data_IF_076139232035
#
_entry.id   IF_076139232035
#
_cell.length_a   1.000
_cell.length_b   1.000
_cell.length_c   1.000
_cell.angle_alpha   90.00
_cell.angle_beta   90.00
_cell.angle_gamma   90.00
#
_symmetry.space_group_name_H-M   'P 1'
#
loop_
_entity.id
_entity.type
_entity.pdbx_description
1 polymer ?
#
# COMPACT_ATOMS: atom_id res chain seq x y z
N UNK A 1 -9.71 6.35 -13.52
CA UNK A 1 -9.34 7.45 -12.54
C UNK A 1 -10.28 6.88 -12.00
N UNK A 2 -9.16 6.24 -10.47
CA UNK A 2 -10.04 5.49 -9.21
C UNK A 2 -8.79 5.30 -7.91
N UNK A 3 -7.58 5.14 -8.10
CA UNK A 3 -6.51 5.30 -6.98
C UNK A 3 -7.13 5.61 -5.80
N UNK A 4 -7.32 7.33 -5.72
CA UNK A 4 -8.26 7.78 -4.89
C UNK A 4 -8.91 7.31 -3.92
N UNK A 5 -10.15 6.56 -4.26
CA UNK A 5 -11.20 6.05 -4.00
C UNK A 5 -10.92 5.30 -3.12
N UNK A 6 -10.06 4.35 -3.21
CA UNK A 6 -9.77 3.30 -2.02
C UNK A 6 -8.68 3.64 -0.81
N UNK A 7 -7.89 4.82 -1.19
CA UNK A 7 -7.29 5.43 0.19
C UNK A 7 -8.28 5.96 1.09
N UNK A 8 -9.32 6.95 0.60
CA UNK A 8 -10.08 7.55 1.18
C UNK A 8 -10.94 6.64 2.18
N UNK A 9 -11.61 5.54 1.85
CA UNK A 9 -11.88 4.92 2.31
C UNK A 9 -11.61 4.24 3.05
N UNK A 10 -9.99 3.92 3.48
CA UNK A 10 -9.27 3.40 4.34
C UNK A 10 -9.55 4.10 5.41
N UNK A 11 -9.64 3.73 7.07
CA UNK A 11 -9.53 4.65 7.76
C UNK A 11 -8.06 4.23 8.44
N UNK A 12 -6.95 3.97 7.46
CA UNK A 12 -5.71 4.08 8.27
C UNK A 12 -4.90 2.84 7.31
N UNK A 13 -3.72 3.81 7.21
CA UNK A 13 -2.53 3.69 6.28
C UNK A 13 -2.58 1.97 5.84
N UNK A 14 -2.40 1.10 7.23
CA UNK A 14 -2.44 -0.18 7.50
C UNK A 14 -3.66 -0.79 6.25
N UNK A 15 -4.91 -0.43 6.83
CA UNK A 15 -6.28 -0.70 5.92
C UNK A 15 -5.67 -0.65 4.10
N UNK A 16 -5.47 0.36 4.30
CA UNK A 16 -5.00 0.75 2.71
C UNK A 16 -4.24 -0.43 1.79
N UNK A 17 -3.26 -0.89 2.73
CA UNK A 17 -2.25 -2.34 2.07
C UNK A 17 -3.06 -3.04 2.70
N UNK A 18 -3.63 -3.72 3.22
CA UNK A 18 -4.49 -5.19 3.66
C UNK A 18 -5.02 -5.37 2.19
N UNK A 19 -5.86 -4.21 1.51
CA UNK A 19 -6.83 -3.84 0.53
C UNK A 19 -5.61 -4.07 -0.90
N UNK A 20 -4.41 -3.30 -0.84
CA UNK A 20 -3.72 -4.26 -1.95
C UNK A 20 -2.80 -5.03 -2.33
N UNK A 21 -3.07 -5.91 -0.73
CA UNK A 21 -2.34 -7.30 -0.37
C UNK A 21 -3.70 -8.03 -1.03
N UNK A 22 -4.76 -7.98 -0.55
CA UNK A 22 -6.08 -8.58 -1.34
C UNK A 22 -6.47 -8.57 -2.83
N UNK A 23 -5.62 -7.48 -3.45
CA UNK A 23 -5.90 -7.16 -5.13
C UNK A 23 -4.63 -7.78 -5.56
N UNK A 24 -4.10 -8.56 -5.22
CA UNK A 24 -2.51 -9.10 -5.53
C UNK A 24 -1.41 -8.08 -6.08
N UNK A 25 -1.50 -6.62 -5.50
CA UNK A 25 -0.77 -5.79 -5.86
C UNK A 25 0.24 -5.48 -5.22
N UNK A 26 0.55 -6.06 -3.90
CA UNK A 26 1.34 -6.23 -2.59
C UNK A 26 1.25 -7.24 -2.25
N UNK A 27 3.11 -7.51 -1.94
CA UNK A 27 2.99 -9.58 -1.59
C UNK A 27 3.01 -9.39 0.00
N UNK A 28 2.32 -10.71 0.63
CA UNK A 28 2.65 -10.82 2.05
C UNK A 28 3.95 -10.72 2.35
N UNK A 29 4.65 -11.35 2.15
CA UNK A 29 6.32 -10.98 2.22
C UNK A 29 6.85 -10.11 1.46
N UNK A 30 7.95 -9.52 2.75
CA UNK A 30 8.84 -9.05 1.70
C UNK A 30 10.01 -9.90 1.44
N UNK A 31 10.19 -9.46 -0.20
CA UNK A 31 11.48 -10.51 -0.78
C UNK A 31 12.14 -9.92 -0.37
N UNK A 32 12.73 -9.52 -0.12
CA UNK A 32 14.33 -8.82 0.10
C UNK A 32 15.14 -8.72 -1.37
N UNK A 33 14.37 -9.21 -2.63
CA UNK A 33 15.02 -9.20 -3.93
C UNK A 33 14.84 -8.14 -5.01
N UNK A 34 15.27 -7.18 -5.12
CA UNK A 34 15.66 -5.82 -6.05
C UNK A 34 14.25 -6.21 -6.86
N UNK A 35 13.51 -7.20 -7.59
CA UNK A 35 12.91 -7.45 -8.86
C UNK A 35 11.32 -6.95 -7.90
N UNK A 36 11.48 -7.68 -6.88
CA UNK A 36 9.92 -7.98 -6.15
C UNK A 36 9.88 -6.85 -5.25
N UNK A 37 10.58 -5.98 -4.75
CA UNK A 37 10.99 -4.51 -4.30
C UNK A 37 9.27 -3.63 -4.52
N UNK A 38 9.39 -3.62 -6.00
CA UNK A 38 7.83 -2.88 -6.42
C UNK A 38 6.53 -3.49 -5.74
N UNK A 39 6.44 -4.53 -5.31
CA UNK A 39 5.21 -5.19 -4.78
C UNK A 39 5.39 -5.42 -3.28
N UNK A 40 6.43 -4.58 -2.36
CA UNK A 40 6.73 -5.09 -1.11
C UNK A 40 6.03 -4.63 -0.23
N UNK A 41 5.47 -4.77 0.77
CA UNK A 41 4.74 -4.83 1.59
C UNK A 41 5.19 -3.63 2.72
N UNK A 42 6.41 -3.30 2.40
CA UNK A 42 6.89 -2.03 3.81
C UNK A 42 7.44 -1.13 3.02
N UNK A 43 7.49 -1.06 1.51
CA UNK A 43 7.02 0.34 0.89
C UNK A 43 5.35 0.50 0.55
N UNK A 44 5.03 -0.05 0.34
CA UNK A 44 3.37 0.15 0.43
C UNK A 44 3.17 0.96 1.18
N UNK A 45 3.53 0.15 2.66
CA UNK A 45 3.84 1.08 3.96
C UNK A 45 3.96 1.80 4.11
N UNK A 46 4.88 2.68 3.50
CA UNK A 46 5.58 3.82 3.46
C UNK A 46 5.18 4.72 2.55
N UNK A 47 4.29 4.23 1.34
CA UNK A 47 3.32 5.08 0.42
C UNK A 47 2.08 5.62 0.98
N UNK A 48 1.26 4.69 1.77
CA UNK A 48 0.18 4.93 2.06
C UNK A 48 0.45 5.69 3.41
N UNK A 49 1.47 5.54 4.62
CA UNK A 49 1.64 6.62 5.50
C UNK A 49 1.90 7.88 4.85
N UNK A 50 2.88 8.23 3.67
CA UNK A 50 2.87 9.86 3.37
C UNK A 50 1.29 9.97 2.46
N UNK A 51 1.03 9.10 1.57
CA UNK A 51 -0.15 9.71 1.34
C UNK A 51 -1.69 10.07 1.87
N UNK A 52 -1.78 9.37 3.39
CA UNK A 52 -2.21 9.71 4.34
C UNK A 52 -1.56 11.09 5.26
N UNK A 53 -0.69 11.34 5.46
CA UNK A 53 -0.34 12.50 5.48
C UNK A 53 -0.32 13.54 4.84
N UNK A 54 -0.26 13.74 3.50
CA UNK A 54 -0.31 14.83 2.71
C UNK A 54 -2.14 14.74 2.39
N UNK A 55 -3.01 14.36 2.70
CA UNK A 55 -4.29 13.99 2.89
C UNK A 55 -5.12 14.76 4.13
N UNK A 56 -3.96 14.59 5.07
CA UNK A 56 -4.51 15.15 6.43
C UNK A 56 -4.00 16.99 6.35
#
# INVERSE_FOLDING_TARGET
MGKKSALVKAATPADAVKKLMKAGKVKKKCCKSKSRCKKCPVLALKKAKAAFAEAA
#
